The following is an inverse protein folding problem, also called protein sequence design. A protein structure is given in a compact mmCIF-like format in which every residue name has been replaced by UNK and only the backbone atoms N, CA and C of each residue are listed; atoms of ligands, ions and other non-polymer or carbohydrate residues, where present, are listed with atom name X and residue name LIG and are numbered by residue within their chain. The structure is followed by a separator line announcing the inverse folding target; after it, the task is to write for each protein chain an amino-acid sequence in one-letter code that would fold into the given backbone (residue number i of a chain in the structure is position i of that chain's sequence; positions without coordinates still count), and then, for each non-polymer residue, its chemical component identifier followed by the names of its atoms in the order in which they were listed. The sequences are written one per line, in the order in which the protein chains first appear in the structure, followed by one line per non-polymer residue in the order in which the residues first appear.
data_IF_008401278809
#
_entry.id   IF_008401278809
#
_cell.length_a   1.000
_cell.length_b   1.000
_cell.length_c   1.000
_cell.angle_alpha   90.00
_cell.angle_beta   90.00
_cell.angle_gamma   90.00
#
_symmetry.space_group_name_H-M   'P 1'
#
loop_
_entity.id
_entity.type
_entity.pdbx_description
1 polymer ?
#
# COMPACT_ATOMS: atom_id res chain seq x y z
N UNK A 1 3.57 9.06 28.27
CA UNK A 1 3.47 9.62 26.00
C UNK A 1 4.81 9.06 26.25
N UNK A 2 4.62 7.35 25.61
CA UNK A 2 5.86 6.73 25.12
C UNK A 2 6.73 7.66 23.74
N UNK A 3 7.53 8.32 23.37
CA UNK A 3 8.08 8.34 22.31
C UNK A 3 8.38 6.84 21.75
N UNK A 4 7.85 6.38 20.72
CA UNK A 4 8.16 5.16 20.36
C UNK A 4 9.81 6.09 19.38
N UNK A 5 11.02 5.73 20.15
CA UNK A 5 12.27 5.95 19.00
C UNK A 5 12.98 4.55 18.94
N UNK A 6 13.11 4.44 17.99
CA UNK A 6 13.71 2.92 17.60
C UNK A 6 14.75 2.87 17.12
N UNK A 7 15.80 2.43 17.48
CA UNK A 7 17.34 2.22 17.90
C UNK A 7 17.89 1.88 15.92
N UNK A 8 17.86 2.64 15.36
CA UNK A 8 18.82 2.05 14.02
C UNK A 8 20.38 1.61 13.98
N UNK A 9 20.15 0.34 14.43
CA UNK A 9 21.83 -0.25 14.87
C UNK A 9 22.35 -0.48 13.41
N UNK A 10 21.78 -0.59 12.05
CA UNK A 10 22.43 -1.33 11.17
C UNK A 10 22.75 0.45 10.39
N UNK A 11 22.17 1.13 10.80
CA UNK A 11 21.97 2.89 10.13
C UNK A 11 23.57 3.99 10.28
N UNK A 12 23.78 3.82 9.35
CA UNK A 12 25.28 5.13 9.19
C UNK A 12 25.13 6.26 8.93
N UNK A 13 25.00 7.37 9.98
CA UNK A 13 24.99 8.60 10.13
C UNK A 13 25.59 8.91 8.78
N UNK A 14 25.47 9.78 7.81
CA UNK A 14 25.84 10.29 6.76
C UNK A 14 27.10 11.58 6.81
N UNK A 15 26.66 12.30 7.83
CA UNK A 15 26.98 13.54 8.32
C UNK A 15 29.04 12.85 8.94
N UNK A 16 28.79 12.32 10.06
CA UNK A 16 30.04 11.87 10.83
C UNK A 16 30.08 10.26 10.96
N UNK A 17 29.67 9.24 10.11
CA UNK A 17 29.72 7.98 9.85
C UNK A 17 30.07 7.01 11.01
N UNK A 18 29.27 7.57 11.60
CA UNK A 18 29.08 6.76 13.20
C UNK A 18 27.60 5.59 13.01
N UNK A 19 27.78 4.57 13.34
CA UNK A 19 27.31 3.53 12.89
C UNK A 19 26.28 3.25 13.93
N UNK A 20 24.76 2.65 14.13
CA UNK A 20 24.11 2.29 15.60
C UNK A 20 23.54 3.60 16.47
N UNK A 21 24.01 4.98 16.09
CA UNK A 21 23.73 5.55 17.08
C UNK A 21 22.85 6.46 16.56
N UNK A 22 21.53 6.17 15.51
CA UNK A 22 20.65 6.47 15.08
C UNK A 22 19.39 6.02 15.61
N UNK A 23 18.60 7.22 15.94
CA UNK A 23 17.01 6.71 16.28
C UNK A 23 16.08 7.22 14.97
N UNK A 24 15.49 6.26 15.41
CA UNK A 24 14.21 6.42 14.25
C UNK A 24 12.43 6.97 14.79
N UNK A 25 12.09 8.01 14.64
CA UNK A 25 10.77 8.93 15.41
C UNK A 25 9.76 8.20 14.37
N UNK A 26 9.53 7.31 14.81
CA UNK A 26 8.13 6.50 13.53
C UNK A 26 6.82 7.44 13.66
N UNK A 27 6.35 8.81 14.68
CA UNK A 27 5.71 9.84 14.53
C UNK A 27 5.83 10.52 13.43
N UNK A 28 7.33 11.31 13.44
CA UNK A 28 7.89 12.17 12.59
C UNK A 28 8.87 11.72 11.28
N UNK A 29 8.93 10.77 11.28
CA UNK A 29 9.51 9.91 10.57
C UNK A 29 10.79 10.20 10.28
N UNK A 30 11.36 11.15 11.43
CA UNK A 30 12.82 11.64 11.28
C UNK A 30 13.82 10.75 11.91
N UNK A 31 14.79 10.43 11.56
CA UNK A 31 16.46 10.05 12.27
C UNK A 31 16.97 10.84 12.50
N UNK A 32 17.83 10.70 13.70
CA UNK A 32 18.30 11.54 14.41
C UNK A 32 19.76 10.86 14.91
N UNK A 33 20.55 11.36 14.74
CA UNK A 33 22.29 10.90 15.11
C UNK A 33 22.39 11.65 16.49
N UNK A 34 22.55 10.49 17.45
CA UNK A 34 22.69 11.12 18.39
C UNK A 34 24.66 11.72 19.18
N UNK A 35 25.55 11.31 18.19
CA UNK A 35 26.87 11.63 17.94
C UNK A 35 26.40 13.56 17.76
N UNK A 36 25.98 13.39 16.47
CA UNK A 36 26.58 14.80 15.76
C UNK A 36 25.28 15.76 15.81
N UNK A 37 23.78 15.22 16.34
CA UNK A 37 23.13 16.18 16.68
C UNK A 37 22.03 16.11 15.40
N UNK A 38 22.65 15.89 13.91
CA UNK A 38 21.98 15.65 12.56
C UNK A 38 21.10 14.68 12.51
N UNK A 39 20.16 15.74 11.95
CA UNK A 39 18.38 14.87 11.79
C UNK A 39 18.29 15.03 9.99
N UNK A 40 17.38 13.97 9.62
CA UNK A 40 16.95 13.52 8.53
C UNK A 40 15.76 13.19 8.34
N UNK A 41 14.61 13.52 7.38
CA UNK A 41 13.58 12.67 7.13
C UNK A 41 13.44 11.72 5.97
N UNK A 42 12.75 10.74 6.64
CA UNK A 42 12.66 9.80 5.54
C UNK A 42 11.08 9.78 5.36
N UNK A 43 10.82 9.64 4.30
CA UNK A 43 10.15 9.86 3.34
C UNK A 43 9.23 8.34 2.67
N UNK A 44 8.28 8.01 3.63
CA UNK A 44 7.61 6.82 3.67
C UNK A 44 6.41 6.85 2.62
N UNK A 45 6.60 7.14 1.24
CA UNK A 45 5.69 6.65 0.42
C UNK A 45 4.35 5.97 0.92
N UNK A 46 2.97 6.52 0.54
CA UNK A 46 2.13 5.40 0.78
C UNK A 46 2.12 4.65 -0.13
N UNK A 47 2.14 3.26 0.42
CA UNK A 47 1.80 2.19 -1.35
C UNK A 47 -0.04 2.74 -1.77
N UNK A 48 0.45 2.47 -3.60
CA UNK A 48 -0.58 2.73 -3.70
C UNK A 48 -1.96 2.00 -3.67
N UNK A 49 -3.19 2.62 -3.78
CA UNK A 49 -4.26 2.23 -3.68
C UNK A 49 -4.88 1.14 -4.61
N UNK A 50 -5.57 -0.54 -3.82
CA UNK A 50 -5.66 -1.12 -5.53
C UNK A 50 -6.67 -0.50 -6.23
N UNK A 51 -6.35 -1.07 -7.57
CA UNK A 51 -7.28 -1.16 -8.31
C UNK A 51 -8.83 -1.19 -8.28
N UNK A 52 -9.65 -1.05 -8.23
CA UNK A 52 -11.26 -1.41 -8.56
C UNK A 52 -11.34 -2.44 -9.20
N UNK A 53 -11.52 -3.68 -8.51
CA UNK A 53 -12.21 -5.07 -9.50
C UNK A 53 -13.10 -4.46 -10.81
N UNK A 54 -13.23 -4.87 -11.58
CA UNK A 54 -13.77 -5.33 -12.91
C UNK A 54 -15.21 -5.75 -12.43
N UNK A 55 -16.31 -4.56 -12.91
CA UNK A 55 -17.62 -5.35 -13.06
C UNK A 55 -18.25 -6.19 -13.72
N UNK A 56 -19.06 -7.08 -13.08
CA UNK A 56 -19.52 -8.06 -13.71
C UNK A 56 -20.27 -7.40 -15.06
N UNK A 57 -20.03 -8.01 -16.48
CA UNK A 57 -20.30 -7.86 -17.27
C UNK A 57 -22.37 -8.69 -17.06
N UNK A 58 -23.03 -7.57 -17.62
CA UNK A 58 -24.68 -8.23 -17.89
C UNK A 58 -25.09 -9.85 -18.84
N UNK A 59 -25.25 -10.86 -18.27
CA UNK A 59 -25.46 -11.72 -19.03
C UNK A 59 -26.68 -11.50 -19.93
N UNK A 60 -26.70 -11.38 -21.29
CA UNK A 60 -27.71 -11.38 -22.01
C UNK A 60 -28.98 -12.39 -22.28
N UNK A 61 -30.21 -12.45 -21.52
CA UNK A 61 -30.77 -13.47 -21.58
C UNK A 61 -30.81 -14.03 -22.90
N UNK A 62 -30.45 -15.08 -23.68
CA UNK A 62 -30.04 -16.18 -24.40
C UNK A 62 -31.70 -16.53 -25.06
N UNK A 63 -32.69 -15.54 -26.16
CA UNK A 63 -33.64 -16.16 -26.60
C UNK A 63 -34.09 -17.61 -26.71
N UNK A 64 -34.63 -17.92 -26.21
CA UNK A 64 -34.99 -18.94 -26.73
C UNK A 64 -36.37 -18.88 -27.36
N UNK A 65 -35.90 -19.59 -28.87
CA UNK A 65 -36.81 -19.36 -29.68
C UNK A 65 -38.36 -20.72 -29.12
N UNK A 66 -39.35 -19.93 -29.32
CA UNK A 66 -40.45 -20.93 -28.92
C UNK A 66 -40.91 -21.27 -30.38
N UNK A 67 -40.95 -22.68 -29.68
CA UNK A 67 -41.19 -23.71 -30.57
C UNK A 67 -42.91 -23.09 -31.21
N UNK A 68 -43.11 -23.09 -32.85
CA UNK A 68 -43.93 -22.78 -33.12
C UNK A 68 -45.30 -23.78 -33.16
N UNK A 69 -46.30 -23.67 -32.63
CA UNK A 69 -46.91 -24.95 -32.62
C UNK A 69 -47.59 -25.40 -33.60
N UNK A 70 -47.07 -26.33 -34.82
CA UNK A 70 -47.55 -27.10 -35.46
C UNK A 70 -49.17 -27.70 -35.02
N UNK A 71 -49.80 -26.68 -35.96
CA UNK A 71 -50.91 -26.11 -36.36
C UNK A 71 -51.52 -28.21 -37.19
N UNK A 72 -51.71 -28.69 -36.30
CA UNK A 72 -52.83 -30.71 -37.27
C UNK A 72 -53.92 -30.39 -37.78
N UNK A 73 -53.46 -30.07 -38.95
CA UNK A 73 -55.27 -29.42 -39.98
C UNK A 73 -55.44 -31.54 -39.74
N UNK A 74 -56.65 -31.92 -39.76
CA UNK A 74 -57.16 -32.66 -39.75
C UNK A 74 -58.98 -32.74 -39.31
#
# INVERSE_FOLDING_TARGET
MTTELEPLTGHRCPTCRTKGKSWLNAKTQQVTCTECGQASLVLITPEPEPEPEPEPEPVKPRRTRTARPRSKAK
#
